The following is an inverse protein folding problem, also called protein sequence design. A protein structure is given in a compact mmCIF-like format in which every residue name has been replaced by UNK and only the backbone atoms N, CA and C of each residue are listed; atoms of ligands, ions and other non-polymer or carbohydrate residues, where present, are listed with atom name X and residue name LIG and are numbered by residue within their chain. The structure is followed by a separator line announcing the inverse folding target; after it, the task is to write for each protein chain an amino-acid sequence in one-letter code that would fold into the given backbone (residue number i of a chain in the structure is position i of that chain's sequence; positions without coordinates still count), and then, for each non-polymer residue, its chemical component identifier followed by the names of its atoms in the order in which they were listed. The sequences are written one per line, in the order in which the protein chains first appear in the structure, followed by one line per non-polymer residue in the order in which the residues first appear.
data_IF_450978846720
#
_entry.id   IF_450978846720
#
_cell.length_a   1.000
_cell.length_b   1.000
_cell.length_c   1.000
_cell.angle_alpha   90.00
_cell.angle_beta   90.00
_cell.angle_gamma   90.00
#
_symmetry.space_group_name_H-M   'P 1'
#
loop_
_entity.id
_entity.type
_entity.pdbx_description
1 polymer ?
#
# COMPACT_ATOMS: atom_id res chain seq x y z
N UNK A 1 3.94 -7.18 11.70
CA UNK A 1 4.31 -7.83 11.84
C UNK A 1 3.36 -9.24 11.79
N UNK A 2 2.63 -9.70 12.11
CA UNK A 2 1.61 -10.75 12.39
C UNK A 2 2.00 -11.60 11.85
N UNK A 3 3.28 -12.31 12.34
CA UNK A 3 4.36 -13.15 11.78
C UNK A 3 4.51 -12.92 10.47
N UNK A 4 4.86 -12.32 10.00
CA UNK A 4 5.51 -12.08 8.85
C UNK A 4 7.36 -11.64 9.30
N UNK A 5 7.98 -12.38 7.93
CA UNK A 5 9.29 -11.73 8.56
C UNK A 5 9.65 -10.80 7.69
N UNK A 6 10.60 -10.46 8.31
CA UNK A 6 10.85 -8.39 7.33
C UNK A 6 11.12 -8.78 5.98
N UNK A 7 12.05 -9.68 5.10
CA UNK A 7 12.18 -9.77 4.25
C UNK A 7 11.43 -10.76 3.37
N UNK A 8 10.03 -10.76 3.85
CA UNK A 8 8.58 -10.80 3.32
C UNK A 8 7.60 -10.04 3.44
N UNK A 9 8.07 -8.66 3.85
CA UNK A 9 7.46 -7.78 3.67
C UNK A 9 8.30 -6.43 2.82
N UNK A 10 7.35 -5.88 1.76
CA UNK A 10 8.08 -4.51 0.79
C UNK A 10 7.08 -4.00 1.07
N UNK A 11 7.89 -2.65 1.83
CA UNK A 11 7.12 -1.47 2.22
C UNK A 11 7.75 0.03 1.09
N UNK A 12 6.25 0.46 0.23
CA UNK A 12 6.51 1.46 -0.65
C UNK A 12 5.85 2.53 0.08
N UNK A 13 6.81 3.73 0.54
CA UNK A 13 5.99 5.35 0.78
C UNK A 13 6.62 6.21 -0.17
N UNK A 14 5.61 6.48 -0.58
CA UNK A 14 5.71 8.19 -1.52
C UNK A 14 5.91 9.08 -0.47
N UNK A 15 5.76 9.27 0.43
CA UNK A 15 6.09 10.31 1.51
C UNK A 15 6.69 9.43 2.94
N UNK A 16 7.82 10.37 3.35
CA UNK A 16 8.71 10.26 4.40
C UNK A 16 8.25 10.93 6.00
N UNK A 17 7.03 10.76 6.29
CA UNK A 17 5.99 11.50 7.68
C UNK A 17 7.06 11.63 8.49
N UNK A 18 8.16 10.63 8.93
CA UNK A 18 9.10 11.41 9.98
C UNK A 18 10.11 12.13 9.92
N UNK A 19 9.99 12.40 8.46
CA UNK A 19 10.84 13.60 8.25
C UNK A 19 10.37 14.88 7.34
N UNK A 20 8.95 14.82 7.73
CA UNK A 20 8.17 15.75 7.23
C UNK A 20 7.96 17.42 7.99
N UNK A 21 8.15 18.43 7.33
CA UNK A 21 8.52 19.63 8.05
C UNK A 21 7.30 20.13 9.04
N UNK A 22 6.06 19.31 8.56
CA UNK A 22 4.84 19.62 9.24
C UNK A 22 4.61 18.86 10.26
N UNK A 23 5.54 17.32 10.77
CA UNK A 23 5.28 16.67 11.54
C UNK A 23 6.12 17.53 12.99
N UNK A 24 5.61 17.85 13.80
CA UNK A 24 5.75 18.01 15.44
C UNK A 24 6.81 17.36 16.24
N UNK A 25 6.64 16.28 15.51
CA UNK A 25 7.47 15.06 16.60
C UNK A 25 8.69 14.30 15.54
N UNK A 26 9.77 15.71 15.02
CA UNK A 26 10.86 15.20 14.18
C UNK A 26 10.94 13.57 14.19
N UNK A 27 11.53 12.28 13.32
CA UNK A 27 11.67 11.34 13.68
C UNK A 27 10.30 10.59 14.38
N UNK A 28 9.45 10.47 14.69
CA UNK A 28 8.38 9.83 14.69
C UNK A 28 7.40 9.82 13.93
N UNK A 29 6.86 8.66 13.69
CA UNK A 29 5.52 8.16 13.16
C UNK A 29 4.37 7.97 14.03
N UNK A 30 3.88 8.97 14.39
CA UNK A 30 2.76 8.83 15.82
C UNK A 30 1.14 7.58 14.84
N UNK A 31 1.10 6.99 15.60
CA UNK A 31 -0.43 6.07 15.39
C UNK A 31 -1.26 6.62 16.54
N UNK A 32 -2.33 5.85 15.80
CA UNK A 32 -3.90 5.94 16.61
C UNK A 32 -3.39 6.06 18.57
N UNK A 33 -4.21 6.87 19.53
CA UNK A 33 -4.03 6.81 20.73
C UNK A 33 -5.10 5.98 20.95
N UNK A 34 -3.89 5.02 21.70
CA UNK A 34 -4.79 3.79 22.78
C UNK A 34 -5.75 4.11 24.01
N UNK A 35 -6.66 3.34 24.27
CA UNK A 35 -7.37 3.50 25.41
C UNK A 35 -6.58 4.68 26.79
N UNK A 36 -5.01 4.42 26.43
CA UNK A 36 -4.19 4.75 27.79
C UNK A 36 -4.03 6.05 26.89
N UNK A 37 -4.17 7.03 26.24
CA UNK A 37 -3.69 8.33 25.95
C UNK A 37 -2.54 8.05 25.27
N UNK A 38 -1.77 6.86 24.94
CA UNK A 38 -0.43 7.05 24.35
C UNK A 38 -0.29 6.42 23.03
N UNK A 39 -0.22 7.69 22.39
CA UNK A 39 0.29 6.87 20.68
C UNK A 39 1.75 6.62 20.38
N UNK A 40 1.84 5.17 19.90
CA UNK A 40 2.62 4.05 19.54
C UNK A 40 3.53 4.66 18.27
N UNK A 41 4.44 4.83 18.94
CA UNK A 41 5.75 5.51 17.84
C UNK A 41 5.48 4.19 16.41
N UNK A 42 4.95 4.28 15.27
CA UNK A 42 5.08 3.04 14.23
C UNK A 42 5.82 3.27 13.56
N UNK A 43 6.88 4.30 13.59
CA UNK A 43 8.05 4.35 12.67
C UNK A 43 9.79 4.34 13.75
N UNK A 44 9.52 2.83 14.20
CA UNK A 44 10.41 2.05 15.40
C UNK A 44 11.74 1.65 14.83
N UNK A 45 12.93 1.45 15.04
CA UNK A 45 14.59 1.22 14.61
C UNK A 45 14.01 -0.35 13.50
N UNK A 46 13.16 -0.54 13.80
CA UNK A 46 12.72 -1.93 12.90
C UNK A 46 11.78 -2.03 11.94
N UNK A 47 11.63 -0.21 10.85
CA UNK A 47 10.70 -0.24 9.91
C UNK A 47 10.95 0.00 8.93
N UNK A 48 11.91 -0.97 7.85
CA UNK A 48 12.50 -0.84 6.40
C UNK A 48 11.28 -0.25 5.44
N UNK A 49 11.71 0.72 4.69
CA UNK A 49 11.13 1.19 3.78
C UNK A 49 11.83 1.22 2.50
N UNK A 50 11.36 0.28 2.00
CA UNK A 50 12.09 -0.36 0.49
C UNK A 50 12.24 0.26 -0.76
N UNK A 51 10.91 1.00 -0.66
CA UNK A 51 10.82 1.92 -1.99
C UNK A 51 10.37 3.48 -1.57
N UNK A 52 10.96 5.03 -1.66
CA UNK A 52 11.00 5.85 -1.00
C UNK A 52 10.57 6.88 -1.81
N UNK A 53 9.80 7.97 -1.79
CA UNK A 53 9.78 9.34 -2.47
C UNK A 53 9.48 8.80 -4.00
N UNK A 54 9.86 9.34 -4.42
CA UNK A 54 10.27 8.88 -6.02
C UNK A 54 10.66 7.28 -6.87
N UNK A 55 11.20 7.17 -5.86
CA UNK A 55 10.95 4.95 -6.16
C UNK A 55 9.66 4.65 -5.73
N UNK A 56 8.72 5.26 -5.45
CA UNK A 56 7.48 4.47 -5.09
C UNK A 56 6.84 4.99 -6.20
N UNK A 57 6.72 4.88 -7.33
CA UNK A 57 6.24 5.50 -8.27
C UNK A 57 5.49 3.81 -9.12
N UNK A 58 4.30 3.70 -9.99
CA UNK A 58 3.76 3.24 -10.98
C UNK A 58 4.74 2.55 -11.39
N UNK A 59 5.81 2.57 -12.02
CA UNK A 59 6.86 1.75 -12.93
C UNK A 59 7.18 0.84 -11.87
N UNK A 60 7.59 1.54 -10.58
CA UNK A 60 8.49 0.76 -9.51
C UNK A 60 7.44 -0.54 -8.93
N UNK A 61 6.56 0.02 -8.74
CA UNK A 61 5.38 -1.11 -8.40
C UNK A 61 4.85 -2.16 -9.38
N UNK A 62 4.55 -1.54 -10.40
CA UNK A 62 4.49 -3.03 -11.49
C UNK A 62 5.50 -3.67 -12.05
N UNK A 63 6.71 -3.39 -12.07
CA UNK A 63 8.18 -4.04 -12.40
C UNK A 63 8.41 -4.71 -11.40
N UNK A 64 8.07 -4.57 -9.59
CA UNK A 64 7.84 -5.45 -9.17
C UNK A 64 7.23 -6.70 -8.89
N UNK A 65 5.87 -6.22 -9.28
CA UNK A 65 5.14 -7.30 -9.11
C UNK A 65 4.90 -8.11 -10.48
N UNK A 66 5.43 -7.97 -11.30
CA UNK A 66 5.75 -9.08 -12.74
C UNK A 66 7.07 -9.37 -12.77
N UNK A 67 7.91 -8.89 -12.07
CA UNK A 67 9.52 -9.54 -11.65
C UNK A 67 9.92 -8.58 -12.51
N UNK A 68 9.94 -7.68 -12.81
CA UNK A 68 10.67 -7.25 -14.29
C UNK A 68 12.13 -6.06 -13.58
N UNK A 69 12.78 -6.98 -12.43
CA UNK A 69 13.78 -6.16 -11.72
C UNK A 69 14.94 -6.55 -12.79
N UNK A 70 15.83 -5.37 -12.44
CA UNK A 70 17.70 -5.38 -12.85
C UNK A 70 18.30 -6.51 -12.30
N UNK A 71 19.16 -7.39 -12.66
CA UNK A 71 19.90 -8.27 -11.62
C UNK A 71 20.82 -7.86 -10.23
N UNK A 72 20.66 -6.31 -10.79
CA UNK A 72 21.97 -5.84 -9.74
C UNK A 72 20.90 -4.78 -8.54
N UNK A 73 19.46 -5.03 -8.67
CA UNK A 73 18.34 -5.12 -7.71
C UNK A 73 18.73 -5.77 -6.40
N UNK A 74 18.78 -5.26 -5.18
CA UNK A 74 19.15 -5.28 -3.93
C UNK A 74 17.65 -6.99 -3.46
N UNK A 75 18.25 -7.93 -2.88
CA UNK A 75 17.05 -9.32 -2.72
C UNK A 75 15.85 -8.71 -2.06
N UNK A 76 16.21 -7.73 -1.10
CA UNK A 76 15.07 -7.53 -0.34
C UNK A 76 13.94 -6.04 -0.95
N UNK A 77 14.42 -5.87 -1.87
CA UNK A 77 13.93 -4.68 -2.72
C UNK A 77 13.03 -6.03 -4.05
N UNK A 78 12.67 -7.24 -4.12
CA UNK A 78 12.53 -8.35 -4.93
C UNK A 78 11.09 -8.70 -4.36
N UNK A 79 10.09 -8.79 -4.69
CA UNK A 79 9.37 -9.59 -4.65
C UNK A 79 9.37 -11.10 -5.03
N UNK A 80 9.94 -12.06 -3.94
CA UNK A 80 10.34 -13.72 -4.10
C UNK A 80 9.50 -14.50 -4.15
N UNK A 81 8.62 -14.43 -5.47
CA UNK A 81 8.03 -15.37 -5.33
C UNK A 81 7.05 -16.49 -6.49
N UNK A 82 6.36 -17.44 -6.14
CA UNK A 82 6.18 -18.42 -7.09
C UNK A 82 4.70 -19.16 -7.17
N UNK A 83 4.19 -20.15 -7.70
CA UNK A 83 3.36 -20.56 -8.26
C UNK A 83 2.41 -20.94 -6.77
N UNK A 84 3.18 -21.12 -5.83
CA UNK A 84 2.74 -21.63 -4.42
C UNK A 84 2.44 -20.79 -3.46
N UNK A 85 2.84 -19.27 -3.77
CA UNK A 85 2.95 -18.04 -3.08
C UNK A 85 1.40 -17.21 -2.63
N UNK A 86 1.23 -17.15 -1.25
CA UNK A 86 0.43 -16.05 -0.83
C UNK A 86 0.96 -14.84 -1.57
N UNK A 87 -0.04 -13.76 -2.21
CA UNK A 87 0.20 -12.34 -1.93
C UNK A 87 -0.83 -11.59 -0.80
N UNK A 88 0.07 -10.97 0.20
CA UNK A 88 -1.05 -9.48 0.61
C UNK A 88 -0.40 -8.22 -0.07
N UNK A 89 -1.30 -6.97 -0.83
CA UNK A 89 -1.52 -6.24 -1.30
C UNK A 89 -2.55 -5.14 -1.02
N UNK A 90 -1.75 -4.13 0.04
CA UNK A 90 -2.23 -3.38 0.69
C UNK A 90 -1.88 -1.59 0.44
N UNK A 91 -2.75 -1.13 -0.42
CA UNK A 91 -2.56 0.41 -1.37
C UNK A 91 -3.71 0.83 -0.58
N UNK A 92 -3.40 2.14 0.23
CA UNK A 92 -3.63 3.26 0.89
C UNK A 92 -2.90 4.75 0.86
N UNK A 93 -4.48 5.36 -0.27
CA UNK A 93 -3.65 6.98 -0.34
C UNK A 93 -4.57 6.96 -1.11
N UNK A 94 -4.56 8.43 -1.95
CA UNK A 94 -5.59 9.01 -2.97
C UNK A 94 -6.19 8.51 -4.30
N UNK A 95 -7.47 8.49 -4.58
CA UNK A 95 -7.88 7.57 -5.92
C UNK A 95 -9.14 8.03 -6.25
N UNK A 96 -9.66 7.50 -7.22
CA UNK A 96 -11.29 8.10 -7.67
C UNK A 96 -12.00 7.11 -8.54
N UNK A 97 -12.35 7.04 -9.57
CA UNK A 97 -12.94 6.25 -10.31
C UNK A 97 -12.08 5.52 -11.30
N UNK A 98 -11.53 4.15 -10.94
CA UNK A 98 -11.05 3.56 -11.91
C UNK A 98 -9.42 3.59 -11.97
N UNK A 99 -9.25 4.71 -10.58
CA UNK A 99 -7.76 4.64 -10.77
C UNK A 99 -7.13 4.88 -9.15
N UNK A 100 -5.75 4.80 -9.01
CA UNK A 100 -5.17 4.73 -7.69
C UNK A 100 -4.23 5.95 -8.05
N UNK A 101 -3.41 7.15 -7.11
CA UNK A 101 -2.44 7.74 -7.14
C UNK A 101 -1.18 7.23 -6.65
N UNK A 102 0.02 7.37 -7.46
CA UNK A 102 1.09 7.41 -6.61
C UNK A 102 1.87 8.61 -6.31
N UNK A 103 1.98 9.62 -5.63
CA UNK A 103 1.67 10.95 -5.11
C UNK A 103 0.72 11.67 -6.07
N UNK A 104 1.05 12.97 -6.22
CA UNK A 104 0.05 13.74 -7.11
C UNK A 104 0.27 13.99 -8.33
N UNK A 105 1.12 13.27 -9.12
CA UNK A 105 1.72 13.31 -10.43
C UNK A 105 1.78 12.05 -11.20
N UNK A 106 0.90 10.72 -10.67
CA UNK A 106 1.05 9.85 -11.36
C UNK A 106 -0.31 8.61 -10.62
N UNK A 107 -1.05 8.47 -11.81
CA UNK A 107 -2.10 7.43 -11.53
C UNK A 107 -1.67 5.98 -12.42
N UNK A 108 -2.36 4.89 -11.52
CA UNK A 108 -2.66 3.67 -12.07
C UNK A 108 -4.14 3.37 -12.03
N UNK A 109 -4.17 2.97 -13.60
CA UNK A 109 -5.58 2.52 -13.98
C UNK A 109 -5.96 1.43 -13.87
N UNK A 110 -7.60 1.20 -13.53
CA UNK A 110 -8.17 -0.41 -13.08
C UNK A 110 -7.65 -1.21 -14.33
N UNK A 111 -7.26 -0.49 -15.60
CA UNK A 111 -6.93 -1.41 -16.46
C UNK A 111 -5.30 -1.65 -16.27
N UNK A 112 -4.49 -0.82 -16.15
CA UNK A 112 -3.49 -1.53 -15.71
C UNK A 112 -3.41 -2.00 -14.86
N UNK A 113 -3.63 -2.44 -13.89
CA UNK A 113 -3.54 -3.09 -12.45
C UNK A 113 -4.06 -4.43 -12.93
N UNK A 114 -5.08 -4.37 -13.80
CA UNK A 114 -5.59 -5.87 -14.66
C UNK A 114 -4.27 -6.45 -15.32
N UNK A 115 -4.10 -5.50 -16.35
CA UNK A 115 -2.57 -6.16 -16.82
C UNK A 115 -1.47 -6.55 -15.92
N UNK A 116 -0.98 -5.57 -14.99
CA UNK A 116 -0.19 -6.40 -13.67
C UNK A 116 -0.60 -7.72 -13.22
N UNK A 117 -1.88 -8.15 -12.99
CA UNK A 117 -1.85 -9.46 -12.32
C UNK A 117 -1.98 -10.45 -13.59
N UNK A 118 -2.97 -9.98 -14.85
CA UNK A 118 -2.93 -10.76 -15.92
C UNK A 118 -1.33 -11.29 -16.13
N UNK A 119 0.03 -10.74 -16.03
CA UNK A 119 0.98 -10.86 -16.37
C UNK A 119 1.51 -11.37 -15.38
N UNK A 120 1.70 -11.09 -13.71
CA UNK A 120 2.25 -12.34 -13.21
C UNK A 120 1.29 -13.70 -13.07
N UNK A 121 -0.24 -13.70 -13.57
CA UNK A 121 -0.45 -15.43 -13.55
C UNK A 121 0.02 -16.12 -14.76
N UNK A 122 0.62 -15.30 -15.86
CA UNK A 122 1.22 -15.70 -16.42
C UNK A 122 2.66 -16.15 -16.48
N UNK A 123 3.15 -15.29 -15.59
CA UNK A 123 4.53 -15.95 -15.34
C UNK A 123 4.61 -16.98 -13.79
N UNK A 124 3.58 -17.64 -13.51
CA UNK A 124 3.22 -18.55 -12.18
C UNK A 124 3.62 -17.39 -10.74
N UNK A 125 3.47 -16.61 -10.51
CA UNK A 125 3.92 -15.32 -9.44
C UNK A 125 3.33 -15.47 -8.27
N UNK A 126 2.38 -16.09 -8.22
CA UNK A 126 1.13 -16.51 -7.54
C UNK A 126 0.15 -17.39 -7.45
N UNK A 127 -0.36 -18.10 -6.30
CA UNK A 127 -1.15 -19.27 -6.34
C UNK A 127 -2.73 -18.21 -5.69
N UNK A 128 -2.51 -17.62 -4.94
CA UNK A 128 -3.72 -16.12 -4.53
C UNK A 128 -3.02 -14.93 -4.20
N UNK A 129 -3.63 -13.84 -4.43
CA UNK A 129 -3.65 -13.07 -4.30
C UNK A 129 -4.61 -11.59 -3.13
N UNK A 130 -4.85 -11.35 -2.41
CA UNK A 130 -5.53 -10.42 -2.14
C UNK A 130 -5.04 -9.15 -1.82
N UNK A 131 -5.90 -8.37 -2.73
CA UNK A 131 -5.42 -6.81 -2.67
C UNK A 131 -6.19 -6.20 -1.72
N UNK A 132 -6.12 -5.41 -1.24
CA UNK A 132 -6.71 -4.53 -0.30
C UNK A 132 -6.38 -3.04 -0.75
N UNK A 133 -7.64 -2.44 -0.88
CA UNK A 133 -7.74 -0.86 -1.73
C UNK A 133 -8.13 0.03 -0.15
N UNK A 134 -7.80 0.68 0.25
CA UNK A 134 -7.98 1.92 0.73
C UNK A 134 -8.26 3.68 0.39
N UNK A 135 -9.16 3.58 -0.13
CA UNK A 135 -9.18 5.27 -1.60
C UNK A 135 -10.58 5.35 -1.88
N UNK A 136 -11.10 6.81 -2.42
CA UNK A 136 -12.16 7.11 -2.87
C UNK A 136 -12.20 6.59 -3.87
N UNK A 137 -14.14 5.70 -4.13
CA UNK A 137 -14.15 4.75 -5.00
C UNK A 137 -13.68 3.99 -5.33
N UNK A 138 -12.71 2.92 -4.13
CA UNK A 138 -11.65 1.71 -4.02
C UNK A 138 -12.25 0.83 -5.03
N UNK A 139 -13.69 0.27 -4.68
CA UNK A 139 -14.11 -0.58 -5.69
C UNK A 139 -14.26 -0.64 -6.91
N UNK A 140 -13.92 0.68 -7.97
CA UNK A 140 -14.20 1.03 -9.30
C UNK A 140 -12.41 0.51 -9.58
N UNK A 141 -11.68 0.32 -8.96
CA UNK A 141 -10.12 0.11 -9.24
C UNK A 141 -10.10 -1.36 -9.45
N UNK A 142 -11.07 -2.18 -9.22
CA UNK A 142 -10.79 -4.05 -9.49
C UNK A 142 -11.93 -3.79 -10.62
N UNK A 143 -12.51 -2.96 -11.54
CA UNK A 143 -13.07 -3.41 -12.51
C UNK A 143 -12.17 -4.39 -13.61
N UNK A 144 -11.32 -4.43 -13.72
CA UNK A 144 -10.64 -4.63 -14.74
C UNK A 144 -9.75 -5.94 -14.51
N UNK A 145 -9.81 -6.64 -12.97
CA UNK A 145 -9.37 -7.51 -12.77
C UNK A 145 -9.95 -8.41 -12.70
N UNK A 146 -9.49 -9.38 -14.02
CA UNK A 146 -9.70 -10.72 -13.89
C UNK A 146 -8.96 -12.05 -14.39
N UNK A 147 -7.81 -11.69 -13.83
CA UNK A 147 -6.69 -13.02 -13.44
C UNK A 147 -7.34 -13.86 -12.35
N UNK A 148 -7.19 -14.53 -12.95
CA UNK A 148 -7.67 -16.00 -11.65
C UNK A 148 -6.65 -16.14 -10.12
N UNK A 149 -7.29 -16.19 -9.01
CA UNK A 149 -6.98 -16.23 -7.59
C UNK A 149 -6.66 -14.68 -7.09
N UNK A 150 -7.53 -14.03 -7.96
CA UNK A 150 -7.18 -12.87 -7.21
C UNK A 150 -8.38 -11.95 -6.38
N UNK A 151 -8.28 -11.65 -4.99
CA UNK A 151 -9.47 -11.39 -4.14
C UNK A 151 -9.49 -9.82 -3.65
N UNK A 152 -10.21 -9.26 -4.15
CA UNK A 152 -10.16 -7.76 -3.30
C UNK A 152 -11.01 -6.89 -2.21
N UNK A 153 -10.85 -6.96 -1.73
CA UNK A 153 -11.45 -5.99 -0.16
C UNK A 153 -11.00 -4.15 -0.65
N UNK A 154 -12.30 -3.50 -0.64
CA UNK A 154 -12.18 -2.08 -0.92
C UNK A 154 -12.68 -0.93 0.23
N UNK A 155 -12.43 -0.64 0.52
CA UNK A 155 -12.75 0.58 1.53
C UNK A 155 -14.26 1.29 1.29
N UNK A 156 -14.40 1.20 0.18
CA UNK A 156 -15.73 2.27 -0.17
C UNK A 156 -16.20 1.95 -1.82
N UNK A 157 -17.28 2.07 -2.13
CA UNK A 157 -18.10 2.01 -3.52
C UNK A 157 -17.73 3.13 -4.15
N UNK A 158 -18.22 2.91 -5.72
CA UNK A 158 -18.20 3.75 -6.68
C UNK A 158 -19.27 4.95 -5.69
N UNK A 159 -18.75 6.10 -6.21
CA UNK A 159 -19.28 7.30 -5.80
C UNK A 159 -19.06 8.09 -3.85
N UNK A 160 -18.13 6.97 -3.47
CA UNK A 160 -18.47 7.09 -2.07
C UNK A 160 -16.54 7.39 -1.43
N UNK A 161 -16.82 8.37 -0.59
CA UNK A 161 -15.19 8.65 -0.45
C UNK A 161 -14.47 8.04 0.84
N UNK A 162 -13.60 7.64 0.92
CA UNK A 162 -13.22 6.93 2.15
C UNK A 162 -12.43 7.97 2.99
N UNK A 163 -12.33 8.21 3.97
CA UNK A 163 -12.54 9.29 5.12
C UNK A 163 -11.73 8.44 6.25
N UNK A 164 -10.73 9.71 6.78
CA UNK A 164 -10.56 9.52 8.35
C UNK A 164 -11.01 9.08 9.33
N UNK A 165 -10.52 8.47 10.39
CA UNK A 165 -11.55 7.86 11.70
C UNK A 165 -11.73 9.09 12.26
N UNK A 166 -10.64 9.25 13.07
CA UNK A 166 -10.76 11.31 14.27
C UNK A 166 -9.21 11.99 13.58
N UNK A 167 -9.42 13.07 13.83
CA UNK A 167 -8.35 14.58 14.14
C UNK A 167 -7.79 13.97 15.47
N UNK A 168 -6.39 13.99 15.74
CA UNK A 168 -5.52 13.74 16.74
C UNK A 168 -5.82 15.03 16.94
N UNK A 169 -6.22 15.35 18.23
CA UNK A 169 -6.05 17.31 18.72
C UNK A 169 -4.57 17.67 19.36
N UNK A 170 -3.79 17.30 19.04
CA UNK A 170 -1.99 17.11 19.58
C UNK A 170 -1.64 17.06 18.34
N UNK A 171 -1.65 16.66 17.52
CA UNK A 171 -1.30 16.57 15.99
C UNK A 171 -1.98 17.32 14.51
N UNK A 172 -3.29 17.62 15.43
CA UNK A 172 -4.22 18.74 14.46
C UNK A 172 -4.49 17.89 13.10
N UNK A 173 -3.90 16.59 13.04
CA UNK A 173 -4.38 15.47 11.76
C UNK A 173 -4.89 14.51 12.38
N UNK A 174 -5.61 13.41 11.51
CA UNK A 174 -6.10 11.77 11.34
C UNK A 174 -4.94 11.50 11.14
N UNK A 175 -4.62 10.50 12.31
CA UNK A 175 -3.14 9.44 11.96
C UNK A 175 -3.56 7.74 11.55
N UNK A 176 -5.22 7.45 11.29
CA UNK A 176 -5.68 6.41 10.81
C UNK A 176 -6.89 6.66 9.93
N UNK A 177 -7.48 5.90 8.54
CA UNK A 177 -8.65 5.86 8.02
C UNK A 177 -9.43 4.85 8.89
N UNK A 178 -10.66 5.20 9.03
CA UNK A 178 -11.96 4.26 9.24
C UNK A 178 -12.09 3.08 8.54
N UNK A 179 -11.42 2.69 8.04
CA UNK A 179 -11.34 1.03 7.04
C UNK A 179 -10.09 0.67 7.55
N UNK A 180 -8.85 1.23 7.84
CA UNK A 180 -7.48 0.43 8.22
C UNK A 180 -7.93 0.40 10.30
N UNK A 181 -9.23 1.42 10.89
CA UNK A 181 -8.94 1.19 12.05
C UNK A 181 -10.49 0.16 12.60
N UNK A 182 -11.07 -0.56 11.99
CA UNK A 182 -12.05 -2.13 11.23
C UNK A 182 -10.98 -3.06 11.25
N UNK A 183 -10.22 -3.04 10.51
CA UNK A 183 -9.35 -4.25 10.27
C UNK A 183 -9.15 -5.08 11.32
#
# INVERSE_FOLDING_TARGET
RQGYEDDHIIFMSSMEPACDARNPFPGEVLGFKTKGGIAPNMYSENVEVDYRGPECNVESFSRLLIGRLSSDTPPQKKLQTDENSHILIYMAGHGGDEFFKFHDTQEISSQDIGYVFRDMHAKKRYKEVLLVVDTCQASTFAHHIDAPGIYTLTSSVRDENSYAYETDSDLAMAVVDRFTYSM
#
